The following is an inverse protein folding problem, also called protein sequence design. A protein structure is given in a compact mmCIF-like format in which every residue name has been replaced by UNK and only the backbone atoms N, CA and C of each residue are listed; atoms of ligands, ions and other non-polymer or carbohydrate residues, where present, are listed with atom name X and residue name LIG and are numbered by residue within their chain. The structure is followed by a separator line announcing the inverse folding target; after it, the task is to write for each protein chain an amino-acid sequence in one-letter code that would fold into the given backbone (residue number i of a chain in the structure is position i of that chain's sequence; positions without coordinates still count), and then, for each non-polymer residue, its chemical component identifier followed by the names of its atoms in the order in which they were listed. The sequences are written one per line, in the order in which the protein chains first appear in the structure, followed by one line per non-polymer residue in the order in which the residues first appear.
data_IF_567594922029
#
_entry.id   IF_567594922029
#
_cell.length_a   1.000
_cell.length_b   1.000
_cell.length_c   1.000
_cell.angle_alpha   90.00
_cell.angle_beta   90.00
_cell.angle_gamma   90.00
#
_symmetry.space_group_name_H-M   'P 1'
#
loop_
_entity.id
_entity.type
_entity.pdbx_description
1 polymer ?
#
# COMPACT_ATOMS: atom_id res chain seq x y z
N UNK A 1 76.47 42.40 5.24
CA UNK A 1 76.04 42.57 4.43
C UNK A 1 74.36 42.03 3.78
N UNK A 2 73.54 42.64 4.41
CA UNK A 2 72.31 42.41 3.50
C UNK A 2 72.14 42.32 2.25
N UNK A 3 71.66 41.80 1.46
CA UNK A 3 70.06 42.09 0.86
C UNK A 3 69.20 41.02 0.71
N UNK A 4 67.62 41.57 0.82
CA UNK A 4 66.46 41.35 -0.04
C UNK A 4 65.47 40.26 0.36
N UNK A 5 64.21 40.73 0.87
CA UNK A 5 63.33 40.22 1.14
C UNK A 5 62.44 39.96 -0.40
N UNK A 6 61.01 38.81 -0.23
CA UNK A 6 60.07 39.26 -0.60
C UNK A 6 58.81 38.74 -0.11
N UNK A 7 57.69 39.42 -0.29
CA UNK A 7 56.18 39.35 -0.06
C UNK A 7 55.63 38.50 -0.56
N UNK A 8 54.86 37.76 -0.05
CA UNK A 8 53.12 37.75 -0.13
C UNK A 8 52.33 36.45 0.46
N UNK A 9 51.33 37.29 1.09
CA UNK A 9 49.98 37.15 1.15
C UNK A 9 49.81 35.34 1.50
N UNK A 10 48.71 35.31 2.67
CA UNK A 10 47.50 34.75 2.27
C UNK A 10 46.85 33.33 2.12
N UNK A 11 45.80 33.63 3.47
CA UNK A 11 45.19 31.68 2.92
C UNK A 11 44.94 31.10 4.49
N UNK A 12 43.57 31.99 5.02
CA UNK A 12 43.05 31.03 6.07
C UNK A 12 42.49 29.71 4.79
N UNK A 13 43.06 28.78 6.19
CA UNK A 13 42.67 27.19 5.44
C UNK A 13 41.20 27.07 6.35
N UNK A 14 39.95 27.39 5.67
CA UNK A 14 38.64 27.33 5.85
C UNK A 14 38.82 25.96 5.33
N UNK A 15 38.84 24.39 6.21
CA UNK A 15 38.20 23.86 6.24
C UNK A 15 36.55 23.32 5.58
N UNK A 16 36.42 23.38 4.34
CA UNK A 16 34.93 23.08 4.04
C UNK A 16 34.74 21.78 4.19
N UNK A 17 34.27 21.19 5.27
CA UNK A 17 34.27 20.00 5.39
C UNK A 17 32.76 19.43 4.40
N UNK A 18 32.96 19.40 3.37
CA UNK A 18 32.02 18.84 2.00
C UNK A 18 31.39 17.29 3.02
N UNK A 19 30.21 17.43 3.39
CA UNK A 19 29.42 16.47 4.20
C UNK A 19 28.84 15.55 2.72
N UNK A 20 29.78 15.13 2.24
CA UNK A 20 29.15 13.82 1.08
C UNK A 20 28.13 12.97 2.05
N UNK A 21 27.03 13.76 1.33
CA UNK A 21 25.50 12.80 1.78
C UNK A 21 25.88 11.92 0.84
N UNK A 22 25.65 10.72 1.30
CA UNK A 22 26.15 9.23 0.74
C UNK A 22 24.86 8.65 0.27
N UNK A 23 24.59 9.10 -1.38
CA UNK A 23 23.63 8.73 -2.03
C UNK A 23 24.29 7.47 -2.67
N UNK A 24 23.70 6.61 -1.64
CA UNK A 24 23.27 5.04 -1.56
C UNK A 24 21.81 5.02 -2.39
N UNK A 25 22.17 4.22 -3.84
CA UNK A 25 21.00 3.97 -4.84
C UNK A 25 19.80 2.90 -3.96
N UNK A 26 18.74 3.27 -3.93
CA UNK A 26 17.88 2.31 -3.02
C UNK A 26 18.32 0.67 -3.08
N UNK A 27 18.98 0.34 -4.86
CA UNK A 27 19.10 -1.04 -4.87
C UNK A 27 19.84 -2.30 -4.23
N UNK A 28 20.07 -1.15 -2.46
CA UNK A 28 20.99 -2.24 -1.78
C UNK A 28 19.98 -1.82 -0.06
N UNK A 29 19.09 -1.77 -0.66
CA UNK A 29 17.72 -2.16 0.75
C UNK A 29 17.41 -3.17 0.33
N UNK A 30 17.97 -4.37 2.06
CA UNK A 30 17.90 -6.00 1.87
C UNK A 30 16.14 -6.11 1.87
N UNK A 31 15.43 -6.98 0.85
CA UNK A 31 14.52 -7.05 1.15
C UNK A 31 13.77 -7.27 2.23
N UNK A 32 12.37 -6.48 2.72
CA UNK A 32 11.56 -6.53 3.94
C UNK A 32 11.20 -8.29 4.18
N UNK A 33 11.69 -8.25 5.80
CA UNK A 33 11.74 -9.78 6.03
C UNK A 33 10.42 -10.50 5.76
N UNK A 34 9.84 -11.60 5.49
CA UNK A 34 8.24 -12.26 5.45
C UNK A 34 8.12 -12.69 7.02
N UNK A 35 6.84 -13.16 7.13
CA UNK A 35 6.16 -13.42 8.32
C UNK A 35 6.83 -14.52 8.47
N UNK A 36 7.77 -14.49 9.42
CA UNK A 36 8.37 -15.71 10.45
C UNK A 36 6.82 -16.79 10.98
N UNK A 37 5.65 -16.37 11.60
CA UNK A 37 4.63 -16.69 11.71
C UNK A 37 3.37 -16.23 11.58
N UNK A 38 2.12 -16.69 11.58
CA UNK A 38 0.95 -15.92 11.03
C UNK A 38 0.19 -16.22 12.56
N UNK A 39 -0.71 -14.91 12.89
CA UNK A 39 -1.38 -14.90 14.14
C UNK A 39 -2.88 -14.65 13.32
N UNK A 40 -4.06 -15.66 13.58
CA UNK A 40 -5.52 -15.31 14.03
C UNK A 40 -5.65 -13.60 14.30
N UNK A 41 -6.55 -12.98 13.96
CA UNK A 41 -7.18 -12.06 13.83
C UNK A 41 -8.58 -11.64 13.74
N UNK A 42 -9.66 -11.64 14.83
CA UNK A 42 -11.12 -11.00 14.36
C UNK A 42 -11.30 -9.51 13.80
N UNK A 43 -12.06 -9.67 13.16
CA UNK A 43 -12.35 -8.51 12.51
C UNK A 43 -11.99 -8.04 10.82
N UNK A 44 -12.29 -6.94 10.66
CA UNK A 44 -11.88 -7.43 8.64
C UNK A 44 -10.40 -6.97 8.25
N UNK A 45 -9.59 -8.03 7.43
CA UNK A 45 -8.58 -8.28 7.04
C UNK A 45 -8.50 -7.75 5.64
N UNK A 46 -7.68 -7.09 5.30
CA UNK A 46 -7.05 -6.57 3.79
C UNK A 46 -5.75 -7.08 3.78
N UNK A 47 -5.36 -8.60 2.70
CA UNK A 47 -3.99 -9.00 2.67
C UNK A 47 -2.96 -7.94 1.94
N UNK A 48 -1.96 -7.17 2.58
CA UNK A 48 -1.39 -6.16 2.16
C UNK A 48 -0.19 -6.45 1.36
N UNK A 49 -0.32 -5.96 -0.21
CA UNK A 49 0.48 -6.02 -0.97
C UNK A 49 0.39 -7.84 -1.55
N UNK A 50 -0.53 -8.62 -1.38
CA UNK A 50 -0.58 -10.25 -1.58
C UNK A 50 -1.23 -10.64 -0.20
N UNK A 51 -0.71 -9.99 0.89
CA UNK A 51 -0.11 -10.48 2.43
C UNK A 51 1.20 -10.75 2.37
N UNK A 52 1.88 -11.69 3.84
CA UNK A 52 3.25 -12.17 3.65
C UNK A 52 2.98 -13.52 3.17
N UNK A 53 4.61 -14.09 2.77
CA UNK A 53 4.74 -15.22 2.71
C UNK A 53 6.38 -15.34 3.69
N UNK A 54 6.89 -16.38 4.45
CA UNK A 54 7.62 -16.66 5.37
C UNK A 54 8.95 -16.12 4.96
N UNK A 55 9.44 -15.76 3.65
CA UNK A 55 10.11 -15.34 3.33
C UNK A 55 10.18 -14.24 3.04
N UNK A 56 9.10 -13.14 2.42
CA UNK A 56 8.90 -11.94 2.46
C UNK A 56 7.70 -11.30 2.02
N UNK A 57 7.67 -10.03 2.36
CA UNK A 57 6.59 -9.61 2.18
C UNK A 57 6.43 -8.68 1.12
N UNK A 58 5.42 -7.24 0.86
CA UNK A 58 5.07 -6.46 -0.56
C UNK A 58 5.43 -7.60 -1.95
N UNK A 59 4.80 -8.56 -1.87
CA UNK A 59 5.52 -9.40 -3.37
C UNK A 59 4.73 -8.90 -4.58
N UNK A 60 3.47 -8.60 -4.09
CA UNK A 60 2.25 -8.41 -5.24
C UNK A 60 2.42 -9.65 -6.59
N UNK A 61 2.30 -10.82 -5.89
CA UNK A 61 2.43 -12.00 -6.84
C UNK A 61 1.65 -12.88 -6.69
N UNK A 62 1.35 -13.98 -7.56
CA UNK A 62 0.32 -15.16 -7.44
C UNK A 62 1.08 -16.21 -6.29
N UNK A 63 2.04 -15.91 -5.89
CA UNK A 63 2.71 -16.85 -4.57
C UNK A 63 1.96 -16.25 -3.24
N UNK A 64 1.81 -15.28 -2.99
CA UNK A 64 1.16 -14.17 -2.31
C UNK A 64 -0.63 -14.10 -2.21
N UNK A 65 -0.95 -14.04 -3.75
CA UNK A 65 -1.92 -14.52 -3.91
C UNK A 65 -2.91 -15.51 -3.11
N UNK A 66 -1.70 -16.90 -3.90
CA UNK A 66 -2.41 -18.20 -3.62
C UNK A 66 -2.51 -18.61 -2.10
N UNK A 67 -1.22 -18.23 -1.25
CA UNK A 67 -0.93 -17.82 0.32
C UNK A 67 -2.84 -17.10 1.00
N UNK A 68 -2.80 -16.19 0.38
CA UNK A 68 -3.87 -15.29 1.12
C UNK A 68 -5.23 -15.87 1.45
N UNK A 69 -5.45 -16.54 0.10
CA UNK A 69 -6.66 -17.02 -0.29
C UNK A 69 -6.75 -18.28 0.27
N UNK A 70 -5.81 -19.10 0.36
CA UNK A 70 -5.49 -20.47 1.52
C UNK A 70 -5.84 -19.89 2.91
N UNK A 71 -5.21 -18.30 3.54
CA UNK A 71 -5.33 -18.09 4.35
C UNK A 71 -6.95 -17.81 4.73
N UNK A 72 -7.76 -17.77 3.25
CA UNK A 72 -8.74 -17.12 3.85
C UNK A 72 -9.45 -15.83 3.79
N UNK A 73 -8.48 -15.17 3.55
CA UNK A 73 -8.58 -13.76 2.96
C UNK A 73 -9.94 -13.15 2.48
N UNK A 74 -10.65 -12.46 2.23
CA UNK A 74 -11.59 -11.78 1.25
C UNK A 74 -11.44 -11.21 0.25
N UNK A 75 -10.57 -10.08 1.00
CA UNK A 75 -9.85 -8.72 0.30
C UNK A 75 -8.47 -8.83 0.30
N UNK A 76 -7.93 -8.64 -0.76
CA UNK A 76 -6.17 -8.79 -1.18
C UNK A 76 -6.07 -7.36 -1.25
N UNK A 77 -5.46 -6.19 -1.32
CA UNK A 77 -4.49 -5.39 -1.49
C UNK A 77 -3.58 -5.49 -2.66
N UNK A 78 -3.74 -4.72 -3.44
CA UNK A 78 -2.18 -4.98 -4.61
C UNK A 78 -1.62 -3.55 -5.10
N UNK A 79 -0.83 -3.52 -5.15
CA UNK A 79 -0.20 -2.22 -5.75
C UNK A 79 0.09 -1.86 -7.04
N UNK A 80 -0.34 -1.22 -7.61
CA UNK A 80 -0.35 -0.70 -9.49
C UNK A 80 0.50 0.35 -9.75
N UNK A 81 0.93 0.45 -10.83
CA UNK A 81 1.21 1.68 -11.68
C UNK A 81 0.84 1.75 -13.27
N UNK A 82 0.51 2.78 -13.64
CA UNK A 82 0.15 3.13 -14.65
C UNK A 82 1.81 3.90 -15.58
N UNK A 83 2.03 3.57 -16.31
CA UNK A 83 3.45 3.02 -17.52
C UNK A 83 3.07 3.30 -18.92
N UNK A 84 3.08 4.77 -19.53
CA UNK A 84 3.01 4.21 -21.07
C UNK A 84 1.57 3.88 -21.52
N UNK A 85 0.60 4.12 -20.96
CA UNK A 85 -0.87 3.67 -21.49
C UNK A 85 -1.13 2.32 -20.77
N UNK A 86 -0.29 1.23 -20.07
CA UNK A 86 -0.18 0.13 -19.41
C UNK A 86 -0.27 0.18 -18.30
N UNK A 87 -0.74 -0.90 -17.85
CA UNK A 87 -1.11 -0.77 -15.99
C UNK A 87 -0.32 -2.18 -15.79
N UNK A 88 0.95 -1.73 -14.70
CA UNK A 88 1.32 -3.27 -14.43
C UNK A 88 1.15 -3.52 -12.77
N UNK A 89 1.47 -4.30 -12.40
CA UNK A 89 1.44 -4.44 -10.91
C UNK A 89 3.02 -4.71 -10.03
N UNK A 90 2.55 -4.15 -8.92
CA UNK A 90 3.84 -3.71 -8.24
C UNK A 90 4.47 -2.67 -7.47
N UNK A 91 4.96 -2.67 -6.34
CA UNK A 91 5.32 -1.34 -5.80
C UNK A 91 6.03 -0.25 -6.88
N UNK A 92 7.30 -0.48 -7.72
CA UNK A 92 7.60 0.75 -8.01
C UNK A 92 8.76 -0.07 -8.90
N UNK A 93 9.30 0.77 -10.23
CA UNK A 93 10.08 0.34 -11.21
C UNK A 93 11.03 -1.05 -10.64
N UNK A 94 11.76 -1.05 -9.57
CA UNK A 94 12.56 -1.72 -8.85
C UNK A 94 11.89 -2.97 -8.17
N UNK A 95 10.26 -3.17 -8.10
CA UNK A 95 9.55 -3.70 -7.28
C UNK A 95 8.25 -4.32 -8.16
N UNK A 96 8.73 -4.16 -9.38
CA UNK A 96 7.44 -4.81 -10.58
C UNK A 96 7.43 -6.34 -10.06
N UNK A 97 6.48 -6.52 -10.37
CA UNK A 97 5.26 -7.98 -9.67
C UNK A 97 5.70 -8.81 -11.09
N UNK A 98 6.01 -10.16 -11.30
CA UNK A 98 6.07 -10.85 -11.94
C UNK A 98 4.28 -11.12 -12.17
N UNK A 99 3.53 -11.26 -11.95
CA UNK A 99 2.30 -11.23 -12.01
C UNK A 99 1.69 -10.06 -12.76
N UNK A 100 1.25 -10.31 -14.08
CA UNK A 100 0.32 -9.33 -15.26
C UNK A 100 -0.97 -9.24 -14.67
N UNK A 101 -1.60 -8.22 -14.87
CA UNK A 101 -2.92 -7.95 -15.09
C UNK A 101 -4.17 -8.93 -16.16
N UNK A 102 -4.13 -9.90 -16.55
CA UNK A 102 -4.06 -10.57 -17.48
C UNK A 102 -3.95 -12.15 -16.37
N UNK A 103 -2.52 -12.69 -16.34
CA UNK A 103 -2.83 -13.63 -15.15
C UNK A 103 -3.56 -13.13 -13.65
N UNK A 104 -3.75 -12.00 -13.65
CA UNK A 104 -4.52 -11.63 -12.37
C UNK A 104 -5.95 -11.67 -12.54
N UNK A 105 -6.80 -11.38 -13.72
CA UNK A 105 -7.88 -11.70 -14.24
C UNK A 105 -8.33 -13.12 -13.81
N UNK A 106 -7.44 -13.65 -14.30
CA UNK A 106 -7.42 -14.95 -15.03
C UNK A 106 -8.03 -15.76 -13.59
N UNK A 107 -6.62 -15.47 -12.58
CA UNK A 107 -6.91 -16.00 -11.20
C UNK A 107 -7.98 -15.23 -10.48
N UNK A 108 -8.62 -14.21 -10.18
CA UNK A 108 -9.53 -13.75 -9.94
C UNK A 108 -11.15 -14.73 -10.52
N UNK A 109 -10.99 -15.20 -11.78
CA UNK A 109 -11.90 -16.19 -12.21
C UNK A 109 -11.96 -17.35 -11.55
N UNK A 110 -10.78 -17.64 -11.61
CA UNK A 110 -10.96 -19.16 -10.42
C UNK A 110 -10.90 -19.25 -8.80
N UNK A 111 -11.33 -17.44 -8.23
CA UNK A 111 -11.17 -17.52 -6.87
C UNK A 111 -12.11 -16.30 -6.87
N UNK A 112 -13.95 -16.78 -7.23
CA UNK A 112 -14.48 -15.81 -7.07
C UNK A 112 -14.92 -15.63 -5.58
N UNK A 113 -14.39 -15.58 -5.04
CA UNK A 113 -15.23 -14.61 -3.17
C UNK A 113 -13.65 -13.78 -3.10
N UNK A 114 -13.03 -13.61 -3.82
CA UNK A 114 -11.62 -12.58 -3.47
C UNK A 114 -12.30 -10.81 -4.75
N UNK A 115 -12.08 -10.21 -3.20
CA UNK A 115 -12.10 -8.70 -3.95
C UNK A 115 -10.81 -7.75 -4.08
N UNK A 116 -10.11 -7.31 -4.83
CA UNK A 116 -8.66 -6.71 -5.56
C UNK A 116 -9.05 -5.16 -4.83
N UNK A 117 -8.18 -4.62 -3.06
CA UNK A 117 -7.96 -3.42 -3.17
C UNK A 117 -7.09 -2.86 -4.27
N UNK A 118 -7.37 -1.77 -5.13
CA UNK A 118 -5.97 -0.97 -5.69
C UNK A 118 -5.47 0.00 -5.35
N UNK A 119 -3.91 -0.20 -5.14
CA UNK A 119 -3.35 1.14 -4.67
C UNK A 119 -2.60 1.71 -5.94
N UNK A 120 -3.44 2.28 -6.85
CA UNK A 120 -2.61 2.67 -7.92
C UNK A 120 -1.94 3.78 -7.55
N UNK A 121 -0.02 4.14 -7.72
CA UNK A 121 0.64 4.55 -6.51
C UNK A 121 0.94 5.80 -8.15
N UNK A 122 0.62 5.58 -9.23
CA UNK A 122 0.67 6.89 -10.41
C UNK A 122 -0.38 7.71 -10.55
N UNK A 123 -0.53 7.89 -12.18
CA UNK A 123 -2.42 8.48 -12.55
C UNK A 123 -3.06 7.12 -12.01
N UNK A 124 -3.39 7.71 -10.87
CA UNK A 124 -4.36 6.32 -10.38
C UNK A 124 -5.80 6.46 -11.27
N UNK A 125 -6.54 7.91 -11.48
CA UNK A 125 -7.27 8.03 -12.62
C UNK A 125 -7.16 7.76 -13.46
N UNK A 126 -6.02 7.39 -14.81
CA UNK A 126 -5.79 6.23 -15.72
C UNK A 126 -6.08 5.37 -15.54
N UNK A 127 -5.02 4.88 -14.61
CA UNK A 127 -4.81 3.28 -13.84
C UNK A 127 -6.02 2.76 -14.16
N UNK A 128 -7.21 3.16 -13.27
CA UNK A 128 -8.04 2.84 -13.15
C UNK A 128 -9.09 2.90 -14.37
N UNK A 129 -8.96 3.33 -15.51
CA UNK A 129 -9.66 4.01 -17.01
C UNK A 129 -9.05 2.59 -17.63
N UNK A 130 -7.84 2.16 -17.47
CA UNK A 130 -6.98 1.09 -18.02
C UNK A 130 -7.70 -0.46 -17.14
N UNK A 131 -7.16 -0.02 -16.14
CA UNK A 131 -8.13 -1.28 -15.07
C UNK A 131 -9.53 -1.61 -15.48
N UNK A 132 -10.30 -0.90 -15.96
CA UNK A 132 -12.08 -1.16 -16.55
C UNK A 132 -11.89 -2.02 -17.31
N UNK A 133 -11.33 -1.21 -18.72
CA UNK A 133 -10.90 -1.84 -20.00
C UNK A 133 -10.88 -3.03 -19.83
N UNK A 134 -9.81 -3.68 -19.38
CA UNK A 134 -9.09 -5.25 -18.96
C UNK A 134 -10.26 -5.85 -18.05
N UNK A 135 -10.64 -5.53 -17.17
CA UNK A 135 -11.65 -6.29 -15.74
C UNK A 135 -13.27 -6.48 -16.87
N UNK A 136 -13.51 -5.48 -17.54
CA UNK A 136 -14.55 -5.87 -18.17
C UNK A 136 -15.99 -5.95 -16.92
N UNK A 137 -16.42 -7.12 -16.84
CA UNK A 137 -17.70 -7.70 -16.26
C UNK A 137 -17.16 -7.97 -14.82
N UNK A 138 -15.87 -7.63 -14.59
CA UNK A 138 -14.86 -8.04 -13.22
C UNK A 138 -14.95 -6.75 -12.70
N UNK A 139 -15.19 -5.77 -13.47
CA UNK A 139 -15.28 -4.39 -12.22
C UNK A 139 -15.52 -4.40 -11.01
N UNK A 140 -16.72 -4.81 -10.59
CA UNK A 140 -17.17 -4.91 -9.22
C UNK A 140 -16.19 -5.97 -8.06
N UNK A 141 -15.09 -6.42 -8.47
CA UNK A 141 -14.37 -7.10 -7.80
C UNK A 141 -13.55 -6.33 -7.37
N UNK A 142 -13.07 -4.76 -8.09
CA UNK A 142 -12.16 -3.96 -7.82
C UNK A 142 -12.98 -2.83 -6.93
N UNK A 143 -11.83 -2.77 -5.48
CA UNK A 143 -12.20 -1.76 -5.16
C UNK A 143 -11.20 -0.82 -5.07
N UNK A 144 -11.50 0.69 -5.90
CA UNK A 144 -10.18 1.30 -6.13
C UNK A 144 -9.98 2.11 -4.56
N UNK A 145 -8.56 2.80 -4.37
CA UNK A 145 -8.40 3.37 -3.29
C UNK A 145 -8.05 4.83 -4.03
N UNK A 146 -8.65 6.13 -3.32
CA UNK A 146 -8.55 7.34 -3.92
C UNK A 146 -7.83 7.93 -2.93
N UNK A 147 -6.92 8.98 -3.28
CA UNK A 147 -5.90 9.70 -2.90
C UNK A 147 -6.47 11.29 -2.62
N UNK A 148 -7.24 11.68 -2.74
CA UNK A 148 -8.73 13.03 -2.77
C UNK A 148 -9.79 12.60 -2.89
N UNK A 149 -10.46 13.39 -1.95
CA UNK A 149 -11.90 13.54 -2.01
C UNK A 149 -12.59 13.47 -3.63
N UNK A 150 -12.28 14.34 -4.14
CA UNK A 150 -12.00 15.11 -5.59
C UNK A 150 -12.37 13.66 -6.82
N UNK A 151 -11.55 12.63 -6.27
CA UNK A 151 -11.55 11.55 -7.24
C UNK A 151 -12.60 10.83 -6.93
N UNK A 152 -13.36 10.98 -5.77
CA UNK A 152 -14.22 9.98 -6.01
C UNK A 152 -15.79 10.18 -6.54
N UNK A 153 -15.87 11.62 -7.11
CA UNK A 153 -17.08 11.37 -7.96
C UNK A 153 -16.72 10.81 -10.14
N UNK A 154 -15.37 10.90 -10.23
CA UNK A 154 -14.41 10.33 -11.73
C UNK A 154 -14.56 9.21 -10.96
N UNK A 155 -14.08 8.14 -10.15
CA UNK A 155 -14.04 6.75 -9.69
C UNK A 155 -15.64 6.20 -9.82
N UNK A 156 -16.57 6.67 -9.09
CA UNK A 156 -18.21 6.31 -9.30
C UNK A 156 -18.52 6.44 -10.67
N UNK A 157 -18.09 7.48 -11.29
CA UNK A 157 -18.29 7.74 -12.76
C UNK A 157 -17.77 6.51 -13.45
N UNK A 158 -16.75 5.79 -13.49
CA UNK A 158 -16.38 4.83 -14.18
C UNK A 158 -17.08 3.29 -13.65
N UNK A 159 -17.88 3.36 -12.90
CA UNK A 159 -18.80 1.99 -12.33
C UNK A 159 -18.06 1.34 -11.45
N UNK A 160 -17.08 1.56 -10.86
CA UNK A 160 -16.24 0.93 -10.00
C UNK A 160 -17.73 0.82 -8.45
N UNK A 161 -17.54 -0.36 -7.58
CA UNK A 161 -17.55 0.13 -5.89
C UNK A 161 -17.37 1.13 -5.51
N UNK A 162 -17.97 1.45 -4.49
CA UNK A 162 -17.67 2.28 -3.56
C UNK A 162 -16.46 2.91 -2.89
N UNK A 163 -15.13 3.51 -3.15
CA UNK A 163 -13.80 3.40 -3.05
C UNK A 163 -13.26 3.66 -1.85
N UNK A 164 -11.94 3.28 -0.92
CA UNK A 164 -11.43 3.82 -0.09
C UNK A 164 -10.68 5.02 -0.15
N UNK A 165 -11.01 5.90 0.75
CA UNK A 165 -9.95 7.03 0.57
C UNK A 165 -8.64 6.68 1.41
N UNK A 166 -7.23 6.63 1.04
CA UNK A 166 -6.39 6.48 1.25
C UNK A 166 -5.47 7.98 1.61
N UNK A 167 -5.34 7.96 3.15
CA UNK A 167 -4.75 9.61 3.46
C UNK A 167 -3.50 9.45 3.58
N UNK A 168 -2.68 8.59 3.41
CA UNK A 168 -1.10 8.38 3.70
C UNK A 168 -0.52 9.76 2.63
N UNK A 169 -1.32 9.72 1.45
CA UNK A 169 -0.81 10.76 0.18
C UNK A 169 -0.92 12.37 0.57
N UNK A 170 -2.40 12.56 1.92
CA UNK A 170 -2.53 13.48 2.60
C UNK A 170 -1.60 14.28 3.66
N UNK A 171 -1.32 15.64 3.29
CA UNK A 171 0.05 16.37 4.47
C UNK A 171 -0.67 15.96 5.64
N UNK A 172 0.15 15.49 6.19
CA UNK A 172 -0.22 15.26 7.89
C UNK A 172 -0.45 16.40 8.67
N UNK A 173 -1.40 16.47 9.45
CA UNK A 173 -1.76 17.89 10.27
C UNK A 173 -2.21 18.50 9.52
N UNK A 174 -3.30 18.42 8.47
CA UNK A 174 -4.15 19.32 7.55
C UNK A 174 -5.06 18.16 7.63
N UNK A 175 -6.21 18.34 8.05
CA UNK A 175 -7.01 17.41 8.32
C UNK A 175 -8.69 18.02 7.84
N UNK A 176 -8.42 19.17 7.24
CA UNK A 176 -9.56 19.75 6.20
C UNK A 176 -10.19 18.83 5.33
N UNK A 177 -9.94 17.89 5.13
CA UNK A 177 -10.44 16.67 4.42
C UNK A 177 -11.72 15.89 4.17
N UNK A 178 -11.91 15.76 6.08
CA UNK A 178 -12.23 15.26 7.00
C UNK A 178 -13.87 15.40 6.82
N UNK A 179 -14.43 16.56 6.56
CA UNK A 179 -15.69 17.19 6.55
C UNK A 179 -16.10 16.30 5.13
N UNK A 180 -15.47 16.94 4.11
CA UNK A 180 -15.56 16.26 2.66
C UNK A 180 -15.84 14.32 3.03
N UNK A 181 -14.93 14.24 3.26
CA UNK A 181 -14.74 12.37 3.30
C UNK A 181 -16.14 12.10 4.44
N UNK A 182 -16.31 12.57 5.42
CA UNK A 182 -17.71 12.15 6.22
C UNK A 182 -19.21 12.08 5.31
N UNK A 183 -18.99 13.20 4.07
CA UNK A 183 -20.20 13.39 3.46
C UNK A 183 -20.37 12.54 1.86
N UNK A 184 -19.30 12.24 1.68
CA UNK A 184 -19.27 11.00 0.68
C UNK A 184 -19.21 9.39 0.83
N UNK A 185 -20.30 9.04 0.25
CA UNK A 185 -20.76 7.40 0.74
C UNK A 185 -19.44 6.19 -0.11
N UNK A 186 -18.04 6.28 1.01
CA UNK A 186 -16.41 5.88 0.83
C UNK A 186 -17.49 4.70 1.39
N UNK A 187 -16.39 3.56 0.99
CA UNK A 187 -16.48 2.11 1.70
C UNK A 187 -15.50 2.21 2.99
N UNK A 188 -14.71 2.58 2.98
CA UNK A 188 -14.04 3.17 4.25
C UNK A 188 -12.52 4.05 4.09
N UNK A 189 -12.46 4.91 5.06
CA UNK A 189 -11.12 5.33 5.03
C UNK A 189 -9.95 4.30 5.69
N UNK A 190 -8.73 4.44 4.69
CA UNK A 190 -7.42 3.56 5.42
C UNK A 190 -6.65 4.87 5.46
N UNK A 191 -5.80 4.53 6.87
CA UNK A 191 -4.86 5.29 7.18
C UNK A 191 -3.20 4.98 7.76
N UNK A 192 -2.45 4.83 7.79
CA UNK A 192 -0.92 4.88 9.06
C UNK A 192 -1.71 4.30 9.94
N UNK A 193 -0.83 3.48 10.90
CA UNK A 193 -1.19 3.64 11.90
C UNK A 193 -0.48 4.77 13.17
N UNK A 194 0.37 5.44 12.27
CA UNK A 194 0.81 6.79 13.11
C UNK A 194 -0.45 7.57 12.76
N UNK A 195 -1.54 7.50 12.39
CA UNK A 195 -2.26 8.69 11.85
C UNK A 195 -3.91 8.25 12.90
N UNK A 196 -3.85 6.87 13.52
CA UNK A 196 -4.94 7.00 14.20
C UNK A 196 -5.75 7.21 15.08
N UNK A 197 -4.81 9.03 15.66
CA UNK A 197 -5.53 9.70 16.33
C UNK A 197 -7.06 10.51 16.07
N UNK A 198 -7.26 10.07 14.05
CA UNK A 198 -7.83 11.50 13.34
C UNK A 198 -9.28 10.28 13.52
N UNK A 199 -9.05 8.60 14.09
CA UNK A 199 -9.84 7.79 13.31
C UNK A 199 -11.67 8.36 14.16
N UNK A 200 -11.45 8.77 15.18
CA UNK A 200 -12.47 9.52 16.21
C UNK A 200 -13.57 10.08 15.66
N UNK A 201 -12.95 10.75 14.18
CA UNK A 201 -13.38 12.13 13.38
C UNK A 201 -13.97 11.19 12.26
N UNK A 202 -14.02 10.41 12.21
CA UNK A 202 -14.24 9.29 11.01
C UNK A 202 -15.26 8.65 11.30
N UNK A 203 -16.18 9.07 10.38
CA UNK A 203 -17.91 8.44 10.29
C UNK A 203 -17.75 7.10 9.61
N UNK A 204 -16.87 6.85 8.82
CA UNK A 204 -17.01 5.73 7.85
C UNK A 204 -15.99 4.46 8.75
N UNK A 205 -16.00 3.14 8.02
CA UNK A 205 -15.04 2.46 8.94
C UNK A 205 -13.80 2.89 8.70
N UNK A 206 -12.52 2.89 9.41
CA UNK A 206 -11.48 3.02 9.49
C UNK A 206 -10.32 1.81 9.54
N UNK A 207 -9.51 1.59 8.46
CA UNK A 207 -8.96 0.81 7.84
C UNK A 207 -7.19 0.98 8.39
N UNK A 208 -6.90 0.28 9.25
CA UNK A 208 -5.13 0.77 9.42
C UNK A 208 -3.90 0.38 8.64
N UNK A 209 -2.86 0.85 8.49
CA UNK A 209 -2.00 0.18 7.72
C UNK A 209 -0.61 0.56 7.77
N UNK A 210 0.54 -0.40 7.91
CA UNK A 210 0.32 -1.85 7.88
C UNK A 210 0.23 -2.39 9.24
N UNK A 211 -0.38 -3.22 9.90
CA UNK A 211 -0.62 -3.61 10.97
C UNK A 211 -0.19 -4.84 11.23
N UNK A 212 0.80 -5.89 11.69
CA UNK A 212 0.66 -7.06 11.80
C UNK A 212 0.69 -7.63 13.37
N UNK A 213 -0.04 -7.10 14.01
CA UNK A 213 -0.55 -7.50 15.41
C UNK A 213 -2.57 -7.06 15.89
N UNK A 214 -2.76 -8.50 16.03
CA UNK A 214 -4.39 -8.06 16.72
C UNK A 214 -4.53 -5.89 17.31
N UNK A 215 -5.36 -5.43 16.35
CA UNK A 215 -6.05 -4.61 16.77
C UNK A 215 -7.47 -4.11 16.55
N UNK A 216 -8.34 -5.06 17.85
CA UNK A 216 -9.44 -4.51 18.17
C UNK A 216 -10.32 -3.15 17.61
N UNK A 217 -11.18 -2.97 16.80
CA UNK A 217 -11.86 -2.01 16.55
C UNK A 217 -11.78 -1.49 15.30
N UNK A 218 -10.61 -1.64 14.59
CA UNK A 218 -10.50 -0.96 13.08
C UNK A 218 -10.37 -2.69 12.10
N UNK A 219 -10.62 -2.17 10.64
CA UNK A 219 -10.08 -2.79 9.59
C UNK A 219 -8.70 -2.95 9.24
N UNK A 220 -7.86 -3.79 9.21
CA UNK A 220 -6.35 -3.94 9.14
C UNK A 220 -5.91 -4.49 7.67
N UNK A 221 -4.78 -3.79 7.48
CA UNK A 221 -4.12 -4.02 6.14
C UNK A 221 -2.74 -4.95 6.82
N UNK A 222 -2.46 -6.17 6.40
CA UNK A 222 -1.69 -6.73 7.13
C UNK A 222 -0.62 -7.67 6.11
N UNK A 223 0.58 -7.88 6.66
CA UNK A 223 1.01 -8.84 5.73
C UNK A 223 1.10 -10.33 7.02
N UNK A 224 0.81 -10.13 8.48
CA UNK A 224 1.01 -11.50 8.67
C UNK A 224 0.52 -12.32 10.05
N UNK A 225 -0.84 -10.90 9.91
CA UNK A 225 -2.30 -11.33 10.27
C UNK A 225 -3.28 -12.64 9.34
N UNK A 226 -3.69 -13.53 9.90
CA UNK A 226 -4.89 -14.33 9.06
C UNK A 226 -6.11 -14.30 9.80
N UNK A 227 -7.57 -14.17 8.91
CA UNK A 227 -8.95 -14.27 9.70
C UNK A 227 -8.52 -15.89 9.83
N UNK A 228 -9.20 -15.33 11.67
CA UNK A 228 -9.55 -16.30 11.98
C UNK A 228 -10.92 -17.18 12.04
N UNK A 229 -10.32 -18.31 11.94
CA UNK A 229 -11.47 -19.54 11.71
C UNK A 229 -13.18 -19.54 12.65
N UNK A 230 -13.65 -19.02 12.04
CA UNK A 230 -15.26 -18.77 12.44
C UNK A 230 -15.75 -20.16 13.38
N UNK A 231 -15.26 -20.83 13.11
CA UNK A 231 -15.20 -22.65 13.39
C UNK A 231 -14.44 -22.84 14.47
N UNK A 232 -12.96 -22.39 14.67
CA UNK A 232 -11.98 -22.92 14.94
C UNK A 232 -12.00 -22.88 16.83
N UNK A 233 -12.11 -23.57 17.67
CA UNK A 233 -12.12 -23.08 18.83
C UNK A 233 -10.82 -23.96 19.55
N UNK A 234 -9.94 -24.21 18.60
CA UNK A 234 -8.17 -23.84 19.06
C UNK A 234 -8.01 -22.59 19.20
N UNK A 235 -7.35 -22.42 20.53
CA UNK A 235 -6.65 -21.20 21.15
C UNK A 235 -5.34 -21.23 20.39
N UNK A 236 -4.71 -19.98 19.18
CA UNK A 236 -3.89 -19.93 18.11
C UNK A 236 -2.35 -20.04 18.75
N UNK A 237 -2.24 -21.33 19.17
CA UNK A 237 -0.74 -22.11 19.55
C UNK A 237 0.33 -22.74 18.37
N UNK A 238 1.27 -21.89 18.21
CA UNK A 238 2.03 -21.99 17.14
C UNK A 238 2.56 -22.72 16.55
N UNK A 239 2.04 -23.42 15.28
CA UNK A 239 2.70 -24.30 14.71
C UNK A 239 3.76 -23.84 13.32
#
# INVERSE_FOLDING_TARGET
MTPRGLIVAGGIGLLLALAARSFVPDLLKAAPKGCARFTASSGPLVAHAGGGTPDAVYRNDRVALDLADRHGFKVIELDFMEKGGRLALGHGNAQASPLTLEELLDWLDRHPGISIVTDIKSDNLNGLKLLKAAAGRRIDRFIPQIYSTAEFAPVVALGYPAPILTIYRLQPGKDEWIPAANALPLRAVTMPVKQRALAGRIEHPVYLHTVNQPMPGYGLYTDCLIPADPGSTDTPEAR
#
